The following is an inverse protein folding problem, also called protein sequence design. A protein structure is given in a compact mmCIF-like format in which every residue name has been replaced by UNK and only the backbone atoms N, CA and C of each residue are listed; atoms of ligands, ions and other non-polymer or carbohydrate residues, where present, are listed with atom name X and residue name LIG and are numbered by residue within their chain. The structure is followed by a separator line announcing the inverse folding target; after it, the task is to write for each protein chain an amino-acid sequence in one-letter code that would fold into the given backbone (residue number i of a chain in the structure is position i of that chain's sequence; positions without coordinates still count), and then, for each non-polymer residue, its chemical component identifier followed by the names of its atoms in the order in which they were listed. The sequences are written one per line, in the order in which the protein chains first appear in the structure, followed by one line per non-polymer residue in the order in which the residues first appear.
data_IF_739738134433
#
_entry.id   IF_739738134433
#
_cell.length_a   1.000
_cell.length_b   1.000
_cell.length_c   1.000
_cell.angle_alpha   90.00
_cell.angle_beta   90.00
_cell.angle_gamma   90.00
#
_symmetry.space_group_name_H-M   'P 1'
#
loop_
_entity.id
_entity.type
_entity.pdbx_description
1 polymer ?
#
# COMPACT_ATOMS: atom_id res chain seq x y z
N UNK A 1 -15.86 -15.32 -40.67
CA UNK A 1 -15.76 -14.41 -39.20
C UNK A 1 -14.50 -14.84 -38.07
N UNK A 2 -13.42 -14.43 -38.47
CA UNK A 2 -12.47 -14.37 -37.80
C UNK A 2 -11.77 -12.78 -36.63
N UNK A 3 -12.13 -13.12 -35.89
CA UNK A 3 -11.74 -11.60 -34.38
C UNK A 3 -11.12 -11.27 -34.02
N UNK A 4 -10.35 -11.05 -35.38
CA UNK A 4 -8.55 -10.46 -34.69
C UNK A 4 -7.92 -9.08 -34.67
N UNK A 5 -9.06 -7.76 -34.98
CA UNK A 5 -8.63 -6.77 -35.63
C UNK A 5 -9.36 -5.61 -34.51
N UNK A 6 -9.27 -5.77 -32.85
CA UNK A 6 -9.12 -4.73 -32.26
C UNK A 6 -7.93 -3.86 -31.86
N UNK A 7 -7.33 -3.78 -33.04
CA UNK A 7 -6.26 -2.81 -32.60
C UNK A 7 -6.86 -1.12 -31.36
N UNK A 8 -6.24 -1.23 -30.44
CA UNK A 8 -6.58 -0.36 -29.70
C UNK A 8 -5.25 0.48 -29.45
N UNK A 9 -5.40 1.54 -29.83
CA UNK A 9 -4.41 2.87 -30.00
C UNK A 9 -3.40 2.65 -28.44
N UNK A 10 -2.31 2.40 -28.87
CA UNK A 10 -1.30 2.69 -27.74
C UNK A 10 -0.36 4.00 -27.76
N UNK A 11 -1.68 4.92 -26.70
CA UNK A 11 -1.02 5.73 -26.18
C UNK A 11 0.20 6.09 -25.58
N UNK A 12 0.73 6.72 -26.49
CA UNK A 12 2.14 7.09 -26.20
C UNK A 12 2.46 6.72 -24.61
N UNK A 13 2.92 5.58 -23.91
CA UNK A 13 3.40 5.69 -22.09
C UNK A 13 4.78 7.00 -22.56
N UNK A 14 3.88 8.20 -22.00
CA UNK A 14 4.95 9.26 -21.18
C UNK A 14 5.62 7.88 -20.53
N UNK A 15 7.02 7.91 -20.01
CA UNK A 15 8.34 7.76 -19.51
C UNK A 15 7.31 7.18 -17.64
N UNK A 16 7.00 6.27 -17.87
CA UNK A 16 6.15 5.51 -16.47
C UNK A 16 6.76 5.34 -15.52
N UNK A 17 6.89 6.19 -14.17
CA UNK A 17 8.13 5.72 -13.43
C UNK A 17 7.79 4.85 -13.04
N UNK A 18 8.70 3.18 -13.22
CA UNK A 18 8.58 2.03 -12.54
C UNK A 18 8.13 1.89 -11.25
N UNK A 19 6.97 1.80 -10.99
CA UNK A 19 6.44 1.75 -10.02
C UNK A 19 6.56 0.22 -9.66
N UNK A 20 7.52 0.28 -8.09
CA UNK A 20 7.85 -1.40 -7.61
C UNK A 20 6.80 -1.59 -6.38
N UNK A 21 6.38 -2.59 -6.21
CA UNK A 21 5.44 -3.09 -4.91
C UNK A 21 6.23 -4.34 -4.68
N UNK A 22 6.80 -3.88 -2.66
CA UNK A 22 7.77 -4.92 -2.31
C UNK A 22 6.83 -5.75 -1.05
N UNK A 23 6.96 -6.59 -0.99
CA UNK A 23 6.43 -7.70 0.52
C UNK A 23 7.51 -6.96 1.44
N UNK A 24 6.73 -6.25 2.89
CA UNK A 24 7.88 -5.80 4.18
C UNK A 24 8.04 -7.21 4.69
N UNK A 25 9.32 -7.26 4.66
CA UNK A 25 9.74 -8.16 5.90
C UNK A 25 10.76 -8.18 7.11
N UNK A 26 11.32 -6.53 7.08
CA UNK A 26 12.51 -6.42 7.38
C UNK A 26 11.53 -4.84 8.45
N UNK A 27 12.17 -4.66 9.77
CA UNK A 27 11.79 -3.79 10.58
C UNK A 27 11.97 -2.38 10.27
N UNK A 28 13.14 -2.10 9.31
CA UNK A 28 13.27 -1.09 8.33
C UNK A 28 12.35 -0.86 7.50
N UNK A 29 11.69 -1.52 6.73
CA UNK A 29 10.94 -1.49 5.42
C UNK A 29 9.34 -0.91 6.55
N UNK A 30 9.20 -1.99 7.59
CA UNK A 30 8.10 -1.30 8.56
C UNK A 30 7.87 -0.08 8.71
N UNK A 31 9.10 0.59 9.54
CA UNK A 31 9.47 1.54 10.03
C UNK A 31 8.93 3.27 8.77
N UNK A 32 9.36 2.64 7.85
CA UNK A 32 8.49 2.80 6.21
C UNK A 32 7.48 3.40 6.41
N UNK A 33 6.72 2.16 6.41
CA UNK A 33 5.42 1.91 6.10
C UNK A 33 4.46 3.03 7.41
N UNK A 34 5.28 3.24 8.84
CA UNK A 34 4.64 3.66 9.93
C UNK A 34 4.59 5.03 9.60
N UNK A 35 6.11 5.69 8.73
CA UNK A 35 6.04 7.34 8.47
C UNK A 35 4.68 7.86 7.95
N UNK A 36 4.86 6.82 6.53
CA UNK A 36 4.23 6.96 5.24
C UNK A 36 2.49 7.34 6.23
N UNK A 37 2.54 6.17 6.64
CA UNK A 37 0.87 6.20 7.60
C UNK A 37 0.37 7.44 8.46
N UNK A 38 1.51 7.85 9.06
CA UNK A 38 1.74 8.93 10.27
C UNK A 38 1.60 10.03 9.52
N UNK A 39 2.04 10.45 8.28
CA UNK A 39 2.37 11.48 7.95
C UNK A 39 0.50 11.82 7.35
N UNK A 40 -0.19 10.48 6.49
CA UNK A 40 -1.30 10.85 6.00
C UNK A 40 -2.53 10.90 7.07
N UNK A 41 -2.33 10.24 8.20
CA UNK A 41 -3.56 9.71 9.15
C UNK A 41 -3.55 10.64 10.15
N UNK A 42 -2.27 11.02 10.40
CA UNK A 42 -1.94 12.12 11.82
C UNK A 42 -2.27 13.21 11.44
N UNK A 43 -0.91 13.79 10.10
CA UNK A 43 -0.98 15.06 9.84
C UNK A 43 -2.28 15.35 8.88
N UNK A 44 -2.69 14.61 7.64
CA UNK A 44 -3.54 14.85 6.93
C UNK A 44 -5.05 14.72 7.43
N UNK A 45 -5.61 13.64 7.84
CA UNK A 45 -6.68 13.30 8.13
C UNK A 45 -7.06 13.36 10.04
N UNK A 46 -5.72 13.93 10.39
CA UNK A 46 -5.67 14.59 12.12
C UNK A 46 -6.48 13.32 13.18
N UNK A 47 -6.48 11.81 12.58
CA UNK A 47 -6.17 11.09 13.20
C UNK A 47 -5.47 10.85 14.73
N UNK A 48 -5.62 10.37 15.79
CA UNK A 48 -5.36 10.45 16.50
C UNK A 48 -4.14 9.30 16.61
N UNK A 49 -2.27 10.08 16.91
CA UNK A 49 -1.16 9.28 16.98
C UNK A 49 -1.40 7.92 17.57
N UNK A 50 -1.77 8.10 18.66
CA UNK A 50 -2.37 6.70 19.46
C UNK A 50 -2.54 5.57 19.06
N UNK A 51 -3.74 6.23 18.31
CA UNK A 51 -4.91 4.67 17.15
C UNK A 51 -3.69 4.36 16.14
N UNK A 52 -2.76 5.45 15.41
CA UNK A 52 -2.33 4.40 14.59
C UNK A 52 -1.36 3.22 14.40
N UNK A 53 -1.01 2.58 15.88
CA UNK A 53 -0.36 1.50 16.28
C UNK A 53 -1.07 0.70 17.13
N UNK A 54 -1.57 -0.19 16.24
CA UNK A 54 -2.62 -1.42 17.01
C UNK A 54 -1.57 -2.28 17.05
N UNK A 55 -2.41 -3.49 17.92
CA UNK A 55 -1.80 -4.57 18.16
C UNK A 55 -1.38 -5.59 17.03
N UNK A 56 -2.16 -5.11 15.75
CA UNK A 56 -1.74 -5.79 14.66
C UNK A 56 -1.05 -5.65 13.48
N UNK A 57 0.19 -4.42 13.89
CA UNK A 57 0.99 -4.08 13.47
C UNK A 57 2.48 -4.59 13.86
N UNK A 58 2.38 -5.62 14.80
CA UNK A 58 2.86 -7.01 15.09
C UNK A 58 2.86 -8.11 14.82
N UNK A 59 1.57 -8.43 14.49
CA UNK A 59 1.01 -9.69 14.56
C UNK A 59 1.98 -10.11 12.95
N UNK A 60 2.19 -11.18 13.48
CA UNK A 60 2.89 -12.09 11.79
C UNK A 60 1.82 -12.71 10.69
N UNK A 61 0.95 -12.69 11.38
CA UNK A 61 -0.81 -12.41 10.41
C UNK A 61 -1.12 -11.03 9.76
N UNK A 62 -0.08 -10.02 9.90
CA UNK A 62 -0.13 -9.31 9.46
C UNK A 62 0.77 -8.99 7.93
N UNK A 63 0.05 -8.50 6.96
CA UNK A 63 0.91 -8.08 5.73
C UNK A 63 0.87 -6.93 5.29
N UNK A 64 2.12 -6.44 4.82
CA UNK A 64 2.69 -4.96 4.55
C UNK A 64 3.40 -4.87 3.91
N UNK A 65 2.57 -3.56 2.71
CA UNK A 65 3.01 -3.50 1.28
C UNK A 65 3.58 -2.45 1.45
N UNK A 66 4.68 -1.80 0.24
CA UNK A 66 5.53 -0.90 -0.14
C UNK A 66 5.66 -0.59 -1.37
N UNK A 67 4.88 0.56 -1.46
CA UNK A 67 5.06 1.27 -3.22
C UNK A 67 6.09 2.21 -3.07
N UNK A 68 6.94 2.06 -3.94
CA UNK A 68 8.36 2.23 -4.03
C UNK A 68 8.19 3.16 -5.39
N UNK A 69 8.27 4.25 -5.95
CA UNK A 69 8.75 5.04 -7.35
C UNK A 69 9.82 5.57 -7.52
N UNK A 70 10.41 4.85 -8.31
CA UNK A 70 12.52 5.25 -8.62
C UNK A 70 12.94 5.11 -6.80
N UNK A 71 12.92 3.88 -6.41
CA UNK A 71 13.20 3.85 -4.90
C UNK A 71 12.74 4.86 -3.63
N UNK A 72 11.85 5.37 -4.07
CA UNK A 72 11.48 6.33 -2.45
C UNK A 72 9.95 5.99 -2.69
N UNK A 73 9.61 5.71 -1.12
CA UNK A 73 7.85 5.46 -0.50
C UNK A 73 7.23 6.55 -1.10
N UNK A 74 6.38 5.90 -1.90
CA UNK A 74 4.96 6.62 -2.28
C UNK A 74 3.72 6.34 -1.58
N UNK A 75 3.71 5.08 -0.97
CA UNK A 75 2.32 4.19 -0.20
C UNK A 75 2.62 2.90 0.26
N UNK A 76 1.76 2.69 0.89
CA UNK A 76 2.08 1.52 1.71
C UNK A 76 0.65 1.36 1.95
N UNK A 77 0.55 -0.11 2.16
CA UNK A 77 -0.58 -0.85 2.45
C UNK A 77 -0.41 -1.93 3.48
N UNK A 78 -1.89 -2.07 3.96
CA UNK A 78 -1.39 -3.29 5.15
C UNK A 78 -2.83 -3.85 4.97
N UNK A 79 -2.50 -5.39 5.06
CA UNK A 79 -3.77 -6.46 5.25
C UNK A 79 -3.53 -7.40 6.46
N UNK A 80 -4.53 -7.17 7.37
CA UNK A 80 -4.82 -8.22 8.80
C UNK A 80 -5.97 -9.06 8.10
N UNK A 81 -5.49 -10.61 8.24
CA UNK A 81 -6.43 -11.25 8.30
C UNK A 81 -7.63 -11.43 9.55
N UNK A 82 -8.79 -11.10 9.28
CA UNK A 82 -9.84 -11.21 10.59
C UNK A 82 -10.25 -12.45 10.74
N UNK A 83 -10.42 -12.97 11.79
CA UNK A 83 -10.68 -14.46 12.22
C UNK A 83 -12.14 -15.17 12.40
N UNK A 84 -13.27 -14.40 11.20
CA UNK A 84 -14.15 -14.99 11.58
C UNK A 84 -14.66 -15.48 9.83
N UNK A 85 -15.62 -16.05 10.19
CA UNK A 85 -16.16 -17.33 8.54
C UNK A 85 -16.62 -15.62 7.50
N UNK A 86 -16.77 -14.96 7.95
CA UNK A 86 -17.52 -13.38 7.55
C UNK A 86 -15.86 -12.59 7.32
N UNK A 87 -14.97 -12.68 6.89
CA UNK A 87 -14.01 -11.83 6.77
C UNK A 87 -14.29 -10.29 5.70
N UNK A 88 -14.36 -9.61 6.92
CA UNK A 88 -14.29 -8.31 6.41
C UNK A 88 -12.57 -8.01 6.41
N UNK A 89 -12.03 -8.02 5.35
CA UNK A 89 -10.39 -7.60 4.90
C UNK A 89 -10.29 -6.05 5.21
N UNK A 90 -9.39 -5.23 6.91
CA UNK A 90 -9.41 -3.77 6.48
C UNK A 90 -8.35 -3.89 5.71
N UNK A 91 -7.88 -3.15 4.28
CA UNK A 91 -7.13 -2.11 3.36
C UNK A 91 -6.98 -0.72 3.87
N UNK A 92 -6.35 -0.26 4.46
CA UNK A 92 -5.50 0.83 4.11
C UNK A 92 -4.52 1.30 3.17
N UNK A 93 -4.82 2.00 2.43
CA UNK A 93 -4.09 2.69 1.21
C UNK A 93 -3.74 3.90 1.45
N UNK A 94 -2.61 4.07 1.62
CA UNK A 94 -2.47 5.60 1.92
C UNK A 94 -1.20 6.07 0.74
N UNK A 95 -1.35 6.84 -0.38
CA UNK A 95 -0.13 7.28 -1.01
C UNK A 95 0.27 8.95 -0.47
N UNK A 96 1.58 9.00 -0.47
CA UNK A 96 1.92 10.35 -0.49
C UNK A 96 1.81 11.07 -1.32
N UNK A 97 1.67 12.29 -1.75
CA UNK A 97 1.57 13.22 -2.99
C UNK A 97 2.96 14.06 -3.29
#
# INVERSE_FOLDING_TARGET
VNSSDYCYPTKQRSEMDDIKIIHVSTTEEQNECYKIRTEIFVKEQNCNPANELDEYDKSSSCHHFLALKSSLPIGTVRIHPYPSPTSTTEMYITCSN
#
